data_IF_723515591727
#
_entry.id   IF_723515591727
#
_cell.length_a   1.000
_cell.length_b   1.000
_cell.length_c   1.000
_cell.angle_alpha   90.00
_cell.angle_beta   90.00
_cell.angle_gamma   90.00
#
_symmetry.space_group_name_H-M   'P 1'
#
loop_
_entity.id
_entity.type
_entity.pdbx_description
1 polymer ?
#
# COMPACT_ATOMS: atom_id res chain seq x y z
N UNK A 1 6.56 -24.19 -8.90
CA UNK A 1 5.37 -24.15 -9.28
C UNK A 1 5.02 -22.86 -9.01
N UNK A 2 4.22 -22.06 -10.32
CA UNK A 2 3.85 -20.64 -10.77
C UNK A 2 2.67 -20.33 -10.73
N UNK A 3 2.13 -19.34 -10.65
CA UNK A 3 0.25 -18.75 -10.50
C UNK A 3 0.58 -17.94 -11.80
N UNK A 4 -0.22 -17.99 -12.92
CA UNK A 4 -0.59 -16.96 -14.00
C UNK A 4 -1.64 -16.16 -13.58
N UNK A 5 -0.99 -14.73 -13.35
CA UNK A 5 -1.79 -13.69 -13.01
C UNK A 5 -1.73 -12.49 -14.13
N UNK A 6 -3.09 -12.41 -14.14
CA UNK A 6 -3.23 -10.83 -15.26
C UNK A 6 -2.87 -9.69 -14.32
N UNK A 7 -2.23 -8.77 -14.50
CA UNK A 7 -2.28 -7.27 -14.10
C UNK A 7 -3.03 -6.64 -14.85
N UNK A 8 -4.20 -5.79 -14.08
CA UNK A 8 -4.90 -4.73 -15.17
C UNK A 8 -4.68 -3.58 -14.68
N UNK A 9 -4.82 -2.04 -15.38
CA UNK A 9 -4.36 -0.95 -15.06
C UNK A 9 -5.79 -0.48 -14.31
N UNK A 10 -6.37 0.77 -15.22
CA UNK A 10 -7.52 1.09 -14.88
C UNK A 10 -8.74 0.19 -15.59
N UNK A 11 -9.86 0.04 -14.43
CA UNK A 11 -10.89 -0.69 -15.27
C UNK A 11 -11.51 0.15 -15.57
N UNK A 12 -11.94 1.40 -14.91
CA UNK A 12 -13.48 2.49 -15.38
C UNK A 12 -14.51 1.87 -15.21
N UNK A 13 -15.05 0.35 -14.90
CA UNK A 13 -16.53 -0.35 -14.87
C UNK A 13 -16.54 -1.14 -15.81
N UNK A 14 -15.42 -1.15 -16.64
CA UNK A 14 -15.57 -1.89 -18.28
C UNK A 14 -15.33 -3.42 -17.98
N UNK A 15 -15.79 -4.20 -16.64
CA UNK A 15 -15.41 -5.66 -16.21
C UNK A 15 -15.70 -6.73 -16.99
N UNK A 16 -16.80 -6.29 -18.06
CA UNK A 16 -16.60 -7.60 -19.10
C UNK A 16 -15.78 -7.12 -20.41
N UNK A 17 -14.88 -6.54 -20.63
CA UNK A 17 -14.15 -5.99 -21.82
C UNK A 17 -12.80 -6.66 -21.46
N UNK A 18 -12.87 -6.92 -19.80
CA UNK A 18 -11.38 -7.42 -19.00
C UNK A 18 -11.66 -8.60 -19.29
N UNK A 19 -12.57 -9.24 -18.43
CA UNK A 19 -12.58 -10.81 -18.40
C UNK A 19 -12.50 -11.43 -19.75
N UNK A 20 -13.35 -10.96 -20.78
CA UNK A 20 -13.11 -11.40 -22.68
C UNK A 20 -11.76 -11.45 -22.91
N UNK A 21 -11.38 -10.24 -22.46
CA UNK A 21 -9.79 -10.53 -22.74
C UNK A 21 -8.71 -11.43 -21.77
N UNK A 22 -8.92 -12.19 -21.05
CA UNK A 22 -8.21 -12.84 -19.97
C UNK A 22 -8.39 -14.37 -20.96
N UNK A 23 -7.21 -14.49 -20.68
CA UNK A 23 -6.64 -16.35 -21.11
C UNK A 23 -7.07 -17.01 -20.60
N UNK A 24 -7.15 -18.37 -21.23
CA UNK A 24 -8.25 -19.46 -20.44
C UNK A 24 -7.28 -19.70 -19.14
N UNK A 25 -6.15 -19.74 -18.90
CA UNK A 25 -5.70 -19.98 -17.62
C UNK A 25 -5.00 -18.98 -17.08
N UNK A 26 -5.44 -18.26 -17.01
CA UNK A 26 -5.04 -17.02 -16.07
C UNK A 26 -6.00 -17.74 -15.15
N UNK A 27 -5.15 -17.17 -13.36
CA UNK A 27 -5.66 -17.76 -12.63
C UNK A 27 -5.81 -17.22 -10.86
N UNK A 28 -5.60 -15.68 -11.75
CA UNK A 28 -6.00 -14.28 -10.85
C UNK A 28 -6.19 -13.28 -11.41
N UNK A 29 -6.81 -12.13 -11.50
CA UNK A 29 -6.93 -11.22 -11.94
C UNK A 29 -6.15 -9.79 -10.83
N UNK A 30 -5.14 -9.26 -11.25
CA UNK A 30 -5.16 -8.05 -9.78
C UNK A 30 -5.72 -6.51 -10.99
N UNK A 31 -6.63 -5.96 -10.19
CA UNK A 31 -6.69 -4.61 -10.52
C UNK A 31 -6.18 -3.46 -9.95
N UNK A 32 -5.77 -2.75 -10.27
CA UNK A 32 -4.58 -1.91 -9.68
C UNK A 32 -5.70 -0.31 -8.99
N UNK A 33 -7.13 -0.71 -9.31
CA UNK A 33 -7.88 0.86 -9.10
C UNK A 33 -8.61 1.56 -10.17
N UNK A 34 -9.06 2.33 -9.89
CA UNK A 34 -10.57 2.63 -10.44
C UNK A 34 -11.56 1.56 -11.26
N UNK A 35 -11.55 1.00 -9.71
CA UNK A 35 -12.53 -0.47 -10.25
C UNK A 35 -13.93 0.37 -11.07
N UNK A 36 -14.30 1.12 -9.84
CA UNK A 36 -16.00 1.87 -9.85
C UNK A 36 -17.09 0.50 -10.01
N UNK A 37 -16.83 0.31 -8.03
CA UNK A 37 -17.82 -0.76 -7.68
C UNK A 37 -19.42 -0.38 -7.42
N UNK A 38 -19.92 0.20 -8.42
CA UNK A 38 -21.67 1.39 -8.45
C UNK A 38 -22.37 -0.55 -8.50
N UNK A 39 -23.14 -0.07 -7.42
CA UNK A 39 -24.42 -0.88 -7.31
C UNK A 39 -25.98 -0.91 -7.76
N UNK A 40 -26.04 1.03 -7.98
CA UNK A 40 -27.12 1.31 -8.25
C UNK A 40 -26.94 2.90 -8.61
N UNK A 41 -28.00 3.53 -8.97
CA UNK A 41 -27.68 4.88 -9.15
C UNK A 41 -27.63 5.80 -8.00
N UNK A 42 -27.85 5.41 -7.11
CA UNK A 42 -27.63 6.43 -5.57
C UNK A 42 -25.96 6.48 -5.57
N UNK A 43 -25.84 5.07 -5.45
CA UNK A 43 -24.04 5.25 -5.58
C UNK A 43 -23.34 6.68 -6.70
N UNK A 44 -23.81 7.05 -7.84
CA UNK A 44 -23.13 7.96 -8.26
C UNK A 44 -22.97 8.56 -7.94
N UNK A 45 -23.86 9.53 -6.71
CA UNK A 45 -23.47 10.48 -5.80
C UNK A 45 -22.56 10.59 -5.25
N UNK A 46 -21.94 9.41 -5.26
CA UNK A 46 -20.38 9.25 -4.45
C UNK A 46 -19.05 9.20 -4.81
N UNK A 47 -19.30 8.96 -6.17
CA UNK A 47 -18.13 8.76 -7.04
C UNK A 47 -17.27 10.22 -7.66
N UNK A 48 -16.28 10.41 -7.58
CA UNK A 48 -15.54 11.35 -7.79
C UNK A 48 -15.51 11.90 -9.77
N UNK A 49 -16.41 11.94 -10.63
CA UNK A 49 -16.83 11.67 -11.80
C UNK A 49 -17.23 12.58 -12.45
N UNK A 50 -16.44 13.79 -13.47
CA UNK A 50 -17.27 14.83 -14.02
C UNK A 50 -19.05 13.99 -14.62
N UNK A 51 -19.99 15.18 -14.31
CA UNK A 51 -21.44 14.75 -14.55
C UNK A 51 -21.45 13.87 -16.18
N UNK A 52 -20.69 14.91 -16.90
CA UNK A 52 -21.13 14.32 -18.31
C UNK A 52 -20.49 13.00 -18.55
N UNK A 53 -19.91 12.32 -17.72
CA UNK A 53 -18.79 10.58 -18.10
C UNK A 53 -19.46 9.44 -16.66
N UNK A 54 -20.65 9.91 -16.47
CA UNK A 54 -21.45 9.45 -15.12
C UNK A 54 -21.80 8.14 -15.94
N UNK A 55 -21.79 7.10 -15.22
CA UNK A 55 -22.14 5.61 -15.88
C UNK A 55 -22.22 4.73 -15.00
N UNK A 56 -23.38 3.74 -14.84
CA UNK A 56 -23.46 2.72 -14.10
C UNK A 56 -21.77 1.71 -14.03
N UNK A 57 -21.54 1.50 -15.17
CA UNK A 57 -20.92 0.85 -15.76
C UNK A 57 -21.50 -0.96 -15.78
N UNK A 58 -20.34 -1.99 -15.67
CA UNK A 58 -21.27 -3.21 -15.97
C UNK A 58 -20.81 -4.08 -14.16
N UNK A 59 -20.87 -3.34 -13.27
CA UNK A 59 -20.53 -4.01 -12.02
C UNK A 59 -21.90 -4.31 -11.12
N UNK A 60 -22.77 -3.61 -11.68
CA UNK A 60 -23.99 -3.62 -10.66
C UNK A 60 -24.41 -5.52 -11.16
N UNK A 61 -24.01 -5.55 -12.07
CA UNK A 61 -24.26 -7.27 -12.95
C UNK A 61 -24.05 -8.17 -12.07
N UNK A 62 -22.58 -8.01 -11.74
CA UNK A 62 -21.59 -9.07 -10.81
C UNK A 62 -22.22 -9.09 -9.35
N UNK A 63 -22.53 -7.75 -8.63
CA UNK A 63 -23.17 -7.63 -7.51
C UNK A 63 -24.57 -8.47 -7.28
N UNK A 64 -25.41 -8.29 -8.22
CA UNK A 64 -26.44 -9.22 -8.41
C UNK A 64 -26.48 -10.39 -8.87
N UNK A 65 -25.29 -11.37 -9.49
CA UNK A 65 -24.97 -12.36 -9.34
C UNK A 65 -25.86 -12.70 -10.66
N UNK A 66 -26.05 -11.84 -11.69
CA UNK A 66 -26.60 -11.53 -13.20
C UNK A 66 -25.13 -12.70 -13.93
N UNK A 67 -24.22 -11.63 -13.51
CA UNK A 67 -22.73 -12.49 -13.81
C UNK A 67 -21.94 -12.69 -12.67
N UNK A 68 -21.17 -13.51 -12.86
CA UNK A 68 -19.93 -14.13 -12.28
C UNK A 68 -18.47 -14.33 -12.84
N UNK A 69 -17.98 -13.72 -12.22
CA UNK A 69 -16.57 -13.42 -12.35
C UNK A 69 -15.98 -14.52 -12.55
N UNK A 70 -14.96 -14.92 -14.08
CA UNK A 70 -14.47 -16.46 -15.15
C UNK A 70 -13.04 -16.65 -13.82
N UNK A 71 -12.52 -15.54 -12.89
CA UNK A 71 -11.26 -15.63 -12.60
C UNK A 71 -11.37 -14.94 -11.28
N UNK A 72 -10.81 -15.71 -9.90
CA UNK A 72 -10.61 -14.34 -8.95
C UNK A 72 -9.91 -13.44 -8.99
N UNK A 73 -10.60 -12.15 -8.49
CA UNK A 73 -10.37 -10.63 -8.62
C UNK A 73 -10.38 -10.45 -7.59
N UNK A 74 -8.33 -9.52 -7.89
CA UNK A 74 -8.01 -8.71 -6.16
C UNK A 74 -8.22 -7.45 -6.75
N UNK A 75 -8.52 -5.99 -6.18
CA UNK A 75 -8.57 -4.95 -6.28
C UNK A 75 -8.39 -3.97 -4.94
N UNK A 76 -7.63 -3.03 -5.25
CA UNK A 76 -7.55 -2.07 -4.45
C UNK A 76 -8.04 -0.65 -5.09
N UNK A 77 -8.66 0.26 -4.07
CA UNK A 77 -9.70 1.28 -4.73
C UNK A 77 -8.26 2.49 -5.60
N UNK A 78 -8.68 3.30 -6.25
CA UNK A 78 -8.20 4.89 -6.97
C UNK A 78 -9.17 5.82 -6.61
N UNK A 79 -9.11 6.63 -7.20
CA UNK A 79 -9.74 7.79 -7.14
C UNK A 79 -11.29 8.02 -7.93
N UNK A 80 -11.37 7.36 -8.92
CA UNK A 80 -12.68 7.11 -9.87
C UNK A 80 -13.81 5.75 -9.43
N UNK A 81 -13.78 5.93 -7.76
CA UNK A 81 -14.34 4.78 -6.58
C UNK A 81 -15.84 4.97 -6.47
N UNK A 82 -16.46 3.93 -5.95
CA UNK A 82 -17.74 4.25 -5.21
C UNK A 82 -17.07 4.13 -3.85
N UNK A 83 -16.93 5.49 -3.28
CA UNK A 83 -16.57 5.46 -2.11
C UNK A 83 -17.39 5.27 -0.65
N UNK A 84 -18.92 5.46 -1.54
CA UNK A 84 -20.22 4.81 -0.45
C UNK A 84 -19.47 3.32 -0.30
N UNK A 85 -19.15 2.68 -1.02
CA UNK A 85 -19.45 0.66 -0.80
C UNK A 85 -17.92 0.69 -0.68
N UNK A 86 -17.18 1.06 -1.08
CA UNK A 86 -16.21 0.86 -0.55
C UNK A 86 -15.47 1.00 0.86
N UNK A 87 -16.42 2.30 1.49
CA UNK A 87 -16.16 2.57 2.78
C UNK A 87 -16.64 1.35 4.03
N UNK A 88 -17.83 0.67 3.78
CA UNK A 88 -18.72 -0.38 3.79
C UNK A 88 -17.74 -1.36 3.94
N UNK A 89 -16.90 -1.40 3.73
CA UNK A 89 -15.65 -2.65 3.43
C UNK A 89 -13.86 -2.06 3.05
N UNK A 90 -14.24 -1.15 4.55
CA UNK A 90 -13.06 -0.89 4.59
C UNK A 90 -11.72 -1.86 5.11
N UNK A 91 -11.79 -2.48 5.57
CA UNK A 91 -11.29 -3.73 6.48
C UNK A 91 -10.69 -5.02 5.02
N UNK A 92 -11.34 -4.83 3.87
CA UNK A 92 -11.57 -5.60 2.55
C UNK A 92 -12.56 -6.63 2.64
N UNK A 93 -12.87 -7.06 1.68
CA UNK A 93 -14.17 -8.28 1.56
C UNK A 93 -14.45 -8.59 -0.06
N UNK A 94 -15.82 -9.58 -0.54
CA UNK A 94 -16.10 -9.75 -1.73
C UNK A 94 -17.23 -8.56 -1.71
N UNK A 95 -16.93 -7.91 -2.95
CA UNK A 95 -17.73 -6.97 -3.44
C UNK A 95 -18.65 -7.88 -4.22
N UNK A 96 -18.50 -8.94 -5.00
CA UNK A 96 -19.65 -10.04 -5.30
C UNK A 96 -18.60 -11.14 -5.38
N UNK A 97 -19.32 -12.16 -5.79
CA UNK A 97 -18.73 -13.20 -5.99
C UNK A 97 -17.56 -13.44 -6.71
N UNK A 98 -16.16 -14.15 -6.26
CA UNK A 98 -15.12 -13.99 -6.94
C UNK A 98 -14.57 -12.60 -6.86
N UNK A 99 -14.76 -11.74 -6.37
CA UNK A 99 -14.18 -10.36 -6.54
C UNK A 99 -14.13 -9.79 -5.25
N UNK A 100 -12.96 -9.93 -4.88
CA UNK A 100 -12.60 -9.25 -3.77
C UNK A 100 -11.63 -7.87 -3.64
N UNK A 101 -11.89 -6.93 -2.72
CA UNK A 101 -11.45 -5.71 -2.71
C UNK A 101 -10.56 -5.68 -1.46
N UNK A 102 -9.41 -5.89 -1.42
CA UNK A 102 -8.14 -5.44 -0.37
C UNK A 102 -8.63 -4.72 0.69
N UNK A 103 -9.56 -3.60 0.93
CA UNK A 103 -9.53 -2.31 1.61
C UNK A 103 -8.83 -1.51 1.71
N UNK A 104 -8.81 -0.14 2.40
CA UNK A 104 -8.61 0.85 2.53
C UNK A 104 -6.86 0.38 2.06
N UNK A 105 -6.54 -0.77 3.49
CA UNK A 105 -5.23 -1.36 3.43
C UNK A 105 -5.52 -3.20 3.92
N UNK A 106 -4.26 -3.96 2.86
CA UNK A 106 -4.73 -5.40 3.29
C UNK A 106 -3.82 -6.13 2.49
N UNK A 107 -3.74 -7.00 3.02
CA UNK A 107 -2.41 -8.12 2.71
C UNK A 107 -3.80 -9.58 2.58
N UNK A 108 -3.15 -10.31 1.72
CA UNK A 108 -3.90 -11.71 1.70
C UNK A 108 -3.03 -12.69 1.03
N UNK A 109 -3.59 -13.89 1.06
CA UNK A 109 -2.01 -14.86 0.75
C UNK A 109 -3.75 -15.63 -0.29
N UNK A 110 -2.99 -16.32 -1.89
CA UNK A 110 -3.62 -16.63 -2.66
C UNK A 110 -2.26 -17.69 -3.29
N UNK A 111 -2.54 -18.79 -3.47
CA UNK A 111 -1.68 -19.79 -3.67
C UNK A 111 -0.31 -19.88 -2.94
N UNK A 112 -0.03 -18.88 -2.54
CA UNK A 112 1.23 -19.16 -1.45
C UNK A 112 2.11 -17.80 -2.27
N UNK A 113 1.19 -16.93 -2.87
CA UNK A 113 1.51 -15.22 -3.09
C UNK A 113 1.24 -14.40 -1.82
N UNK A 114 1.74 -14.09 -1.27
CA UNK A 114 1.82 -12.62 -0.41
C UNK A 114 1.34 -11.41 -0.84
N UNK A 115 0.04 -10.80 -1.11
CA UNK A 115 -0.41 -9.82 -1.73
C UNK A 115 -0.79 -8.41 -0.82
N UNK A 116 -0.01 -7.91 -0.48
CA UNK A 116 -0.22 -6.18 -0.23
C UNK A 116 -0.74 -5.54 -0.86
N UNK A 117 -1.53 -4.48 -0.24
CA UNK A 117 -2.46 -3.20 -0.88
C UNK A 117 -2.67 -2.01 -0.51
N UNK A 118 -2.54 -0.86 -1.15
CA UNK A 118 -2.68 0.33 0.02
C UNK A 118 -3.89 1.31 -1.52
N UNK A 119 -5.01 1.36 -0.99
CA UNK A 119 -5.79 2.00 -1.66
C UNK A 119 -5.74 3.71 -1.88
N UNK A 120 -6.39 4.46 -2.93
CA UNK A 120 -5.81 5.89 -2.85
C UNK A 120 -4.99 6.44 -3.03
N UNK A 121 -5.10 7.66 -3.48
CA UNK A 121 -4.54 8.96 -3.83
C UNK A 121 -3.56 9.78 -2.83
N UNK A 122 -2.34 9.87 -3.13
CA UNK A 122 -1.75 11.32 -2.55
C UNK A 122 -2.26 12.57 -2.97
N UNK A 123 -2.39 12.77 -1.55
CA UNK A 123 -2.68 14.35 -1.79
C UNK A 123 -2.23 15.16 -0.60
N UNK A 124 -1.10 16.08 0.03
CA UNK A 124 -0.76 15.90 1.25
C UNK A 124 -1.38 17.17 1.64
N UNK A 125 -2.35 17.99 1.78
CA UNK A 125 -3.68 18.91 2.51
C UNK A 125 -4.73 17.58 2.60
N UNK A 126 -5.28 16.89 1.88
CA UNK A 126 -5.99 16.34 3.02
C UNK A 126 -5.05 14.84 3.92
N UNK A 127 -3.66 14.24 3.35
CA UNK A 127 -3.08 13.82 4.47
C UNK A 127 -2.95 14.70 5.49
N UNK A 128 -2.45 15.88 5.48
CA UNK A 128 -2.05 16.76 6.42
C UNK A 128 -3.81 16.99 7.92
N UNK A 129 -4.72 17.76 7.13
CA UNK A 129 -5.87 17.47 7.34
C UNK A 129 -6.39 16.30 8.38
N UNK A 130 -6.22 15.35 7.98
CA UNK A 130 -6.20 13.80 9.05
C UNK A 130 -5.61 13.94 10.12
N UNK A 131 -4.26 14.70 10.68
CA UNK A 131 -3.27 14.76 11.71
C UNK A 131 -3.75 16.32 12.50
N UNK A 132 -4.92 16.73 12.36
CA UNK A 132 -5.59 17.98 12.79
C UNK A 132 -6.39 17.46 13.95
N UNK A 133 -7.15 18.17 14.80
CA UNK A 133 -8.34 18.30 15.58
C UNK A 133 -9.75 18.19 14.44
N UNK A 134 -9.54 19.11 13.39
CA UNK A 134 -10.47 18.84 12.83
C UNK A 134 -10.28 17.81 11.43
N UNK A 135 -9.85 17.01 11.63
CA UNK A 135 -9.91 15.95 11.26
C UNK A 135 -12.04 15.53 10.20
N UNK A 136 -11.64 15.44 8.67
CA UNK A 136 -12.57 15.09 8.36
C UNK A 136 -13.99 14.15 8.68
N UNK A 137 -14.90 14.54 9.18
CA UNK A 137 -15.73 13.87 8.93
C UNK A 137 -16.64 13.29 7.85
N UNK A 138 -17.00 12.17 7.58
CA UNK A 138 -17.59 11.62 6.22
C UNK A 138 -19.35 11.05 6.56
N UNK A 139 -20.37 12.28 6.55
CA UNK A 139 -21.36 11.91 6.46
C UNK A 139 -22.28 11.92 5.14
N UNK A 140 -23.16 11.20 4.95
CA UNK A 140 -23.97 11.19 3.94
C UNK A 140 -24.97 12.68 4.14
N UNK A 141 -25.49 12.96 2.87
CA UNK A 141 -24.59 13.25 1.62
C UNK A 141 -23.31 14.08 1.41
N UNK A 142 -22.56 13.70 0.77
CA UNK A 142 -21.20 14.06 0.79
C UNK A 142 -21.19 15.21 0.07
N UNK A 143 -20.38 16.20 0.82
CA UNK A 143 -20.17 17.57 0.32
C UNK A 143 -19.26 17.19 -0.89
N UNK A 144 -18.82 18.36 -1.82
CA UNK A 144 -17.92 18.03 -3.55
C UNK A 144 -16.54 17.77 -2.86
N UNK A 145 -16.43 18.69 -1.56
CA UNK A 145 -15.05 18.94 -0.99
C UNK A 145 -14.46 17.38 -0.76
N UNK A 146 -15.60 16.57 0.01
CA UNK A 146 -15.79 15.54 0.64
C UNK A 146 -15.05 13.94 -0.77
N UNK A 147 -15.81 14.44 -1.76
CA UNK A 147 -16.02 13.59 -2.65
C UNK A 147 -14.94 13.47 -3.59
N UNK A 148 -13.83 14.71 -3.52
CA UNK A 148 -12.59 14.89 -4.06
C UNK A 148 -11.72 14.53 -2.81
N UNK A 149 -11.77 14.22 -1.49
CA UNK A 149 -10.76 13.95 -0.40
C UNK A 149 -10.64 12.51 0.09
N UNK A 150 -11.98 11.69 -0.15
CA UNK A 150 -12.07 10.34 0.66
C UNK A 150 -11.26 9.15 0.16
N UNK A 151 -11.19 9.75 -1.04
CA UNK A 151 -10.07 8.40 -1.35
C UNK A 151 -8.53 8.65 -1.00
N UNK A 152 -8.19 10.07 -0.74
CA UNK A 152 -6.83 10.08 -0.29
C UNK A 152 -6.60 9.18 0.84
N UNK A 153 -5.40 8.96 0.91
CA UNK A 153 -4.31 8.08 1.56
C UNK A 153 -4.60 8.32 2.81
N UNK A 154 -5.37 7.91 3.51
CA UNK A 154 -4.88 8.52 5.28
C UNK A 154 -4.09 7.81 6.23
N UNK A 155 -3.54 8.77 6.98
CA UNK A 155 -2.25 8.45 7.65
C UNK A 155 -2.21 7.55 8.28
N UNK A 156 -2.99 6.69 9.19
CA UNK A 156 -3.82 5.38 9.15
C UNK A 156 -3.27 4.31 8.25
N UNK A 157 -3.76 4.44 7.35
CA UNK A 157 -3.52 3.32 6.54
C UNK A 157 -2.21 2.98 5.80
N UNK A 158 -1.58 4.25 5.90
CA UNK A 158 -0.32 4.15 5.86
C UNK A 158 0.76 3.75 6.36
N UNK A 159 0.47 3.93 7.70
CA UNK A 159 1.25 3.22 8.55
C UNK A 159 1.21 1.57 9.00
N UNK A 160 -0.28 1.26 8.50
CA UNK A 160 -0.72 -0.20 8.13
C UNK A 160 0.25 -0.72 7.22
N UNK A 161 0.08 -0.02 6.30
CA UNK A 161 1.34 -0.48 5.19
C UNK A 161 2.44 -0.66 5.22
N UNK A 162 3.59 0.56 6.10
CA UNK A 162 4.53 0.26 6.37
C UNK A 162 4.85 -0.75 7.53
N UNK A 163 3.81 -1.41 8.32
CA UNK A 163 3.81 -2.08 9.17
C UNK A 163 4.08 -3.93 8.78
N UNK A 164 3.06 -3.58 7.31
CA UNK A 164 3.10 -4.82 6.99
C UNK A 164 4.24 -6.15 6.59
N UNK A 165 5.28 -5.52 6.10
CA UNK A 165 6.12 -5.89 6.23
C UNK A 165 6.82 -6.54 4.48
N UNK A 166 7.32 -7.37 4.03
CA UNK A 166 8.12 -7.85 3.00
C UNK A 166 6.69 -9.00 2.08
N UNK A 167 6.47 -8.47 1.35
CA UNK A 167 5.24 -9.27 0.20
C UNK A 167 5.82 -9.82 -0.76
N UNK A 168 5.44 -10.33 -1.67
CA UNK A 168 5.45 -10.90 -3.27
C UNK A 168 5.03 -9.66 -3.61
N UNK A 169 4.06 -9.48 -3.83
CA UNK A 169 2.97 -8.68 -4.31
C UNK A 169 2.64 -7.41 -3.64
N UNK A 170 2.95 -5.91 -3.90
CA UNK A 170 2.27 -4.57 -3.60
C UNK A 170 1.66 -4.06 -4.60
N UNK A 171 0.52 -3.34 -4.02
CA UNK A 171 0.16 -2.36 -5.06
C UNK A 171 -0.35 -1.17 -4.70
N UNK A 172 -0.29 -0.11 -5.41
CA UNK A 172 -0.83 0.91 -5.21
C UNK A 172 -1.07 1.67 -6.39
N UNK A 173 -2.22 1.94 -6.46
CA UNK A 173 -2.88 3.18 -7.35
C UNK A 173 -1.52 4.30 -7.73
N UNK A 174 -1.26 5.13 -6.90
CA UNK A 174 -0.67 6.12 -7.11
C UNK A 174 1.15 5.55 -7.70
N UNK A 175 1.57 5.75 -8.40
CA UNK A 175 3.60 5.21 -8.71
C UNK A 175 4.03 5.73 -7.49
N UNK A 176 5.27 4.98 -6.81
CA UNK A 176 5.91 5.22 -6.17
C UNK A 176 6.75 6.29 -6.58
N UNK A 177 6.97 7.91 -6.09
CA UNK A 177 7.56 9.16 -6.26
C UNK A 177 9.35 8.41 -6.73
N UNK A 178 9.76 8.93 -8.22
CA UNK A 178 10.90 8.86 -8.21
C UNK A 178 11.36 7.25 -9.43
N UNK A 179 10.05 6.40 -9.33
CA UNK A 179 10.31 5.42 -10.01
C UNK A 179 10.76 4.65 -11.55
N UNK A 180 10.53 6.37 -12.09
CA UNK A 180 10.73 6.81 -13.18
C UNK A 180 12.19 6.46 -13.92
N UNK A 181 13.01 6.80 -12.64
CA UNK A 181 14.52 6.79 -12.50
C UNK A 181 15.03 5.52 -12.42
N UNK A 182 14.38 4.25 -12.64
CA UNK A 182 15.09 3.05 -13.07
C UNK A 182 14.24 1.81 -13.78
N UNK A 183 13.73 3.24 -15.17
CA UNK A 183 13.02 2.53 -16.26
C UNK A 183 13.39 3.47 -17.36
N UNK A 184 12.99 3.49 -18.34
CA UNK A 184 13.14 4.26 -19.70
C UNK A 184 12.32 5.59 -19.81
N UNK A 185 13.05 6.51 -18.74
CA UNK A 185 12.23 8.11 -18.98
C UNK A 185 12.39 8.69 -19.86
N UNK A 186 12.82 8.30 -20.78
CA UNK A 186 13.41 8.93 -21.98
C UNK A 186 12.37 8.87 -23.12
N UNK A 187 11.79 7.29 -23.29
CA UNK A 187 10.44 6.78 -23.86
C UNK A 187 9.27 7.50 -23.04
N UNK A 188 8.88 7.62 -21.67
CA UNK A 188 8.36 7.65 -21.24
C UNK A 188 7.63 8.99 -21.84
N UNK A 189 9.10 10.33 -21.73
CA UNK A 189 8.21 11.56 -21.76
C UNK A 189 8.51 11.67 -22.95
N UNK A 190 8.93 11.22 -24.31
CA UNK A 190 8.32 11.10 -25.69
C UNK A 190 6.88 11.40 -25.98
N UNK A 191 5.80 10.25 -25.01
CA UNK A 191 4.68 10.01 -25.22
C UNK A 191 4.21 11.44 -24.22
N UNK A 192 4.36 11.34 -23.15
CA UNK A 192 4.34 12.41 -22.17
C UNK A 192 4.63 13.92 -21.81
N UNK A 193 5.19 14.65 -22.70
CA UNK A 193 6.24 15.77 -22.31
C UNK A 193 6.31 16.28 -21.05
N UNK A 194 4.60 16.74 -20.86
CA UNK A 194 3.87 17.50 -19.81
C UNK A 194 4.95 16.58 -18.62
N UNK A 195 5.10 15.40 -18.34
CA UNK A 195 5.66 14.76 -17.18
C UNK A 195 6.82 14.91 -16.53
N UNK A 196 8.02 15.89 -17.64
CA UNK A 196 9.06 16.59 -17.12
C UNK A 196 8.70 17.58 -16.14
N UNK A 197 8.25 18.63 -16.00
CA UNK A 197 7.67 19.18 -15.32
C UNK A 197 7.48 18.77 -13.69
N UNK A 198 6.61 18.07 -13.40
CA UNK A 198 6.42 16.99 -12.68
C UNK A 198 7.53 16.10 -11.90
N UNK A 199 8.49 15.59 -12.77
CA UNK A 199 9.26 14.83 -12.31
C UNK A 199 10.59 15.47 -11.93
N UNK A 200 10.65 16.58 -12.42
CA UNK A 200 12.09 18.03 -11.93
C UNK A 200 11.53 18.30 -10.54
N UNK A 201 10.00 18.86 -10.55
CA UNK A 201 9.20 19.12 -8.93
C UNK A 201 9.46 18.45 -8.17
N UNK A 202 9.46 17.13 -8.64
CA UNK A 202 8.85 15.89 -7.20
C UNK A 202 7.48 15.40 -7.30
N UNK A 203 6.64 16.43 -7.78
CA UNK A 203 5.21 16.06 -7.74
C UNK A 203 4.82 15.02 -8.86
N UNK A 204 5.66 13.99 -9.13
CA UNK A 204 4.90 12.60 -10.34
C UNK A 204 5.09 11.96 -9.12
N UNK A 205 3.61 11.14 -9.18
CA UNK A 205 3.74 9.92 -8.22
C UNK A 205 3.69 10.58 -6.60
N UNK A 206 3.63 9.58 -5.47
CA UNK A 206 3.02 9.66 -4.20
C UNK A 206 4.82 9.62 -3.40
N UNK A 207 4.84 10.47 -2.11
CA UNK A 207 6.14 9.99 -1.76
C UNK A 207 5.86 9.04 -0.56
N UNK A 208 4.40 9.05 -0.33
CA UNK A 208 4.35 8.01 0.40
C UNK A 208 5.02 5.89 -0.60
N UNK A 209 4.20 6.51 -1.34
CA UNK A 209 4.33 5.09 -2.25
C UNK A 209 5.96 5.02 -2.69
N UNK A 210 6.81 5.85 -2.44
CA UNK A 210 8.24 5.98 -2.19
C UNK A 210 8.86 4.98 -1.12
N UNK A 211 8.60 5.55 -0.04
CA UNK A 211 9.20 5.55 1.51
C UNK A 211 8.53 3.84 1.39
N UNK A 212 7.34 3.31 1.10
CA UNK A 212 7.00 1.99 1.52
C UNK A 212 7.92 1.18 0.86
N UNK A 213 7.74 1.52 -1.13
CA UNK A 213 8.65 0.63 -1.63
C UNK A 213 10.19 0.32 -1.33
N UNK A 214 10.64 1.79 -0.08
CA UNK A 214 12.37 1.20 -0.10
C UNK A 214 12.14 0.48 0.99
N UNK A 215 10.99 0.73 2.34
CA UNK A 215 11.07 -0.18 3.18
C UNK A 215 10.53 -1.71 3.18
N UNK A 216 9.56 -1.90 2.11
CA UNK A 216 8.65 -3.30 2.02
C UNK A 216 9.62 -4.13 1.06
N UNK A 217 10.47 -3.32 0.25
CA UNK A 217 11.02 -4.23 -0.74
C UNK A 217 10.05 -4.99 -1.19
N UNK A 218 9.14 -5.43 -1.83
CA UNK A 218 8.28 -6.44 -2.43
C UNK A 218 8.95 -6.74 -3.91
N UNK A 219 9.19 -8.22 -4.54
CA UNK A 219 9.37 -8.64 -5.84
C UNK A 219 9.17 -8.12 -6.54
N UNK A 220 7.83 -7.88 -6.57
CA UNK A 220 6.88 -6.90 -7.78
C UNK A 220 6.05 -6.08 -7.20
N UNK A 221 6.04 -4.30 -7.79
CA UNK A 221 5.59 -3.29 -7.56
C UNK A 221 4.40 -3.40 -8.36
N UNK A 222 2.96 -3.22 -8.57
CA UNK A 222 2.15 -2.63 -9.47
C UNK A 222 1.87 -1.26 -8.87
N UNK A 223 1.07 -0.71 -10.08
CA UNK A 223 0.50 0.81 -10.23
C UNK A 223 -0.01 1.49 -11.32
N UNK A 224 -0.82 2.44 -11.06
CA UNK A 224 -1.41 3.02 -12.62
C UNK A 224 -1.46 4.94 -12.42
N UNK A 225 -3.03 4.80 -12.79
CA UNK A 225 -3.27 6.31 -12.22
C UNK A 225 -2.69 7.50 -13.60
N UNK A 226 -1.45 7.30 -13.88
CA UNK A 226 -0.65 7.98 -15.16
C UNK A 226 -1.14 7.39 -16.55
N UNK A 227 -2.07 6.63 -17.02
CA UNK A 227 -2.83 5.94 -18.06
C UNK A 227 -1.45 6.38 -19.10
N UNK A 228 -0.51 5.30 -18.77
CA UNK A 228 0.49 4.70 -19.12
C UNK A 228 1.68 3.36 -19.18
N UNK A 229 1.88 2.46 -20.25
CA UNK A 229 2.42 1.65 -19.62
C UNK A 229 4.03 2.24 -19.24
N UNK A 230 4.05 1.43 -18.09
CA UNK A 230 5.96 1.96 -17.55
C UNK A 230 6.86 0.38 -16.81
N UNK A 231 7.91 0.23 -17.16
CA UNK A 231 8.56 -0.74 -16.31
C UNK A 231 9.89 -0.30 -15.99
N UNK A 232 9.95 -0.50 -14.40
CA UNK A 232 11.38 -0.47 -14.02
C UNK A 232 12.18 -1.20 -12.95
N UNK A 233 13.01 -1.44 -13.21
CA UNK A 233 14.18 -2.62 -11.97
C UNK A 233 14.48 -1.60 -10.76
N UNK A 234 14.05 -1.76 -9.51
CA UNK A 234 14.73 -1.00 -8.56
C UNK A 234 15.12 -1.65 -7.70
N UNK A 235 16.32 -1.04 -7.57
CA UNK A 235 17.68 -1.89 -6.75
C UNK A 235 17.51 -1.39 -5.82
N UNK A 236 17.73 -2.45 -4.37
CA UNK A 236 17.59 -1.75 -3.15
C UNK A 236 19.26 -2.04 -2.89
N UNK A 237 19.60 -0.83 -2.31
CA UNK A 237 21.42 -1.04 -1.63
C UNK A 237 21.50 -2.09 -0.73
N UNK A 238 22.31 -3.10 -1.01
CA UNK A 238 22.45 -3.90 -0.21
C UNK A 238 23.62 -3.07 0.90
N UNK A 239 23.26 -3.29 2.41
CA UNK A 239 24.16 -2.71 3.09
C UNK A 239 25.23 -3.09 3.36
N UNK A 240 26.54 -2.51 3.12
CA UNK A 240 27.50 -2.55 3.19
C UNK A 240 28.08 -2.74 5.04
N UNK A 241 28.04 -3.96 5.58
CA UNK A 241 28.19 -3.54 6.49
C UNK A 241 29.90 -2.72 6.47
N UNK A 242 29.98 -1.73 7.47
CA UNK A 242 31.12 -0.93 8.09
C UNK A 242 32.13 -2.18 8.72
N UNK A 243 32.56 -2.91 7.93
CA UNK A 243 33.74 -3.47 8.63
C UNK A 243 34.44 -2.57 9.56
N UNK A 244 34.15 -2.57 10.96
CA UNK A 244 35.18 -1.67 11.87
C UNK A 244 36.63 -2.17 11.58
N UNK A 245 37.47 -1.58 10.60
CA UNK A 245 38.94 -2.20 11.00
C UNK A 245 39.27 -1.67 12.57
N UNK A 246 39.19 -2.77 13.01
CA UNK A 246 40.15 -2.84 14.27
C UNK A 246 41.22 -2.20 14.08
N UNK A 247 41.93 -0.55 14.24
CA UNK A 247 43.33 -0.63 14.38
C UNK A 247 44.23 -1.31 15.49
N UNK A 248 44.70 -2.33 15.02
CA UNK A 248 45.12 -2.81 16.36
C UNK A 248 46.19 -1.70 17.28
N UNK A 249 46.12 -1.77 18.33
CA UNK A 249 46.56 -0.71 19.14
C UNK A 249 48.14 -1.11 19.34
N UNK A 250 48.97 -0.30 19.18
CA UNK A 250 50.62 -0.62 19.27
C UNK A 250 51.20 0.88 20.39
N UNK A 251 51.18 0.24 21.66
CA UNK A 251 51.55 0.67 22.59
C UNK A 251 53.08 1.36 21.88
N UNK A 252 53.44 2.89 22.68
CA UNK A 252 54.65 3.23 22.96
C UNK A 252 54.13 4.71 23.05
N UNK A 253 54.40 5.43 24.77
CA UNK A 253 54.00 6.72 25.39
C UNK A 253 55.29 7.33 24.46
N UNK A 254 54.80 8.80 24.73
CA UNK A 254 55.76 10.06 25.38
C UNK A 254 54.57 11.47 25.69
N UNK A 255 54.93 11.86 26.92
CA UNK A 255 54.02 13.44 26.42
C UNK A 255 54.92 13.95 26.46
N UNK A 256 54.61 15.26 25.78
CA UNK A 256 54.73 16.88 26.57
C UNK A 256 53.73 18.05 26.71
N UNK A 257 53.44 18.33 27.01
CA UNK A 257 52.80 19.75 27.72
C UNK A 257 53.02 21.00 27.02
N UNK A 258 52.08 21.48 26.56
CA UNK A 258 52.12 23.56 26.83
C UNK A 258 51.80 24.43 26.37
N UNK A 259 50.65 24.93 27.00
CA UNK A 259 50.27 26.04 26.92
C UNK A 259 49.96 27.19 25.68
N UNK A 260 48.88 28.20 25.40
CA UNK A 260 48.38 28.98 24.87
C UNK A 260 47.08 29.92 24.58
N UNK A 261 46.79 30.27 25.83
CA UNK A 261 45.36 30.75 25.24
C UNK A 261 45.32 32.36 23.94
N UNK A 262 43.87 32.24 23.58
CA UNK A 262 43.14 33.43 23.47
C UNK A 262 43.64 34.05 22.22
N UNK A 263 42.78 34.51 21.07
CA UNK A 263 41.63 35.51 20.74
C UNK A 263 40.64 35.50 19.71
N UNK A 264 39.85 36.45 19.67
CA UNK A 264 38.69 36.45 19.17
C UNK A 264 38.88 37.37 17.49
N UNK A 265 37.90 37.17 16.82
CA UNK A 265 37.21 38.31 15.80
C UNK A 265 38.18 38.79 14.58
N UNK A 266 37.71 38.87 13.57
CA UNK A 266 37.02 40.19 12.57
C UNK A 266 36.32 39.49 11.22
N UNK A 267 35.46 40.39 10.79
CA UNK A 267 34.67 40.09 9.47
C UNK A 267 35.80 40.87 8.51
N UNK A 268 35.82 40.57 7.38
CA UNK A 268 34.91 41.17 5.99
C UNK A 268 35.44 40.81 4.93
N UNK A 269 34.21 41.10 3.54
CA UNK A 269 34.14 40.96 2.31
C UNK A 269 34.60 40.51 1.22
N UNK A 270 33.76 39.90 0.13
CA UNK A 270 33.70 39.67 -1.07
C UNK A 270 34.80 38.93 -2.05
N UNK A 271 35.11 38.65 -2.80
CA UNK A 271 34.90 38.53 -4.24
C UNK A 271 34.37 37.42 -5.22
N UNK A 272 33.24 37.39 -6.15
CA UNK A 272 32.56 36.18 -7.34
C UNK A 272 34.20 35.49 -7.88
N UNK A 273 33.62 33.97 -7.64
CA UNK A 273 33.58 33.01 -8.58
C UNK A 273 33.08 31.99 -9.20
N UNK A 274 32.44 32.04 -10.75
CA UNK A 274 31.89 30.81 -10.79
C UNK A 274 32.35 29.58 -10.91
N UNK A 275 31.22 28.95 -10.13
CA UNK A 275 32.03 27.07 -10.78
C UNK A 275 30.50 26.74 -10.42
N UNK A 276 30.46 25.93 -11.62
CA UNK A 276 28.99 25.02 -11.87
C UNK A 276 29.56 23.72 -10.70
N UNK A 277 28.68 23.28 -10.47
CA UNK A 277 28.25 21.66 -9.45
C UNK A 277 26.98 21.67 -9.78
N UNK A 278 27.34 20.70 -10.63
CA UNK A 278 25.90 19.22 -9.89
C UNK A 278 26.29 18.64 -9.04
N UNK A 279 25.54 18.74 -7.87
CA UNK A 279 24.90 18.16 -6.69
C UNK A 279 24.42 17.10 -7.08
N UNK A 280 24.56 16.27 -7.25
CA UNK A 280 24.37 14.63 -6.70
C UNK A 280 23.84 14.47 -5.20
N UNK A 281 22.66 14.97 -4.87
CA UNK A 281 22.62 14.61 -3.36
C UNK A 281 22.57 13.16 -2.74
N UNK A 282 23.55 12.31 -2.69
CA UNK A 282 23.11 11.07 -2.38
C UNK A 282 22.14 11.52 -0.76
N UNK A 283 21.10 11.24 -0.65
CA UNK A 283 20.34 10.70 0.74
C UNK A 283 21.32 9.95 0.90
N UNK A 284 21.91 9.55 2.27
CA UNK A 284 22.65 8.70 2.84
C UNK A 284 21.36 8.73 3.65
N UNK A 285 20.33 6.95 3.76
CA UNK A 285 19.29 6.90 5.01
C UNK A 285 19.78 6.02 5.66
N UNK A 286 20.17 6.15 7.39
CA UNK A 286 20.39 5.65 8.06
C UNK A 286 18.99 4.66 8.72
N UNK A 287 18.88 3.40 8.25
CA UNK A 287 17.84 2.84 8.58
C UNK A 287 17.44 2.08 9.84
N UNK A 288 16.18 1.78 10.31
CA UNK A 288 15.85 1.23 11.47
C UNK A 288 15.74 -0.39 11.14
N UNK A 289 16.73 -1.32 11.57
CA UNK A 289 16.80 -2.69 11.23
C UNK A 289 15.34 -3.51 11.51
N UNK A 290 14.59 -3.28 10.56
CA UNK A 290 13.34 -4.60 10.82
C UNK A 290 13.47 -5.77 10.93
N UNK A 291 14.50 -6.47 10.87
CA UNK A 291 15.21 -7.67 11.67
C UNK A 291 15.17 -7.61 12.71
N UNK A 292 15.19 -7.11 13.81
CA UNK A 292 15.14 -7.28 15.47
C UNK A 292 14.01 -7.26 15.78
N UNK A 293 12.83 -6.86 15.14
CA UNK A 293 11.47 -7.42 15.55
C UNK A 293 10.69 -8.69 15.01
N UNK A 294 11.40 -9.61 14.81
CA UNK A 294 11.24 -10.92 14.79
C UNK A 294 11.98 -11.91 15.54
N UNK A 295 12.93 -11.27 16.38
CA UNK A 295 13.74 -12.54 17.37
C UNK A 295 13.82 -12.13 18.41
N UNK A 296 12.65 -12.60 19.51
CA UNK A 296 12.76 -12.57 20.54
C UNK A 296 13.19 -13.94 21.47
N UNK A 297 14.69 -14.62 21.81
CA UNK A 297 14.41 -15.68 22.53
C UNK A 297 13.99 -17.03 22.63
N UNK A 298 14.45 -18.09 21.57
CA UNK A 298 14.44 -19.28 21.82
C UNK A 298 15.87 -19.54 22.85
N UNK A 299 15.22 -19.64 24.19
CA UNK A 299 15.58 -21.01 25.00
C UNK A 299 16.57 -22.15 24.65
N UNK A 300 17.37 -22.25 24.66
CA UNK A 300 18.61 -23.58 24.39
C UNK A 300 17.62 -24.68 25.11
N UNK A 301 17.00 -25.53 24.59
CA UNK A 301 16.75 -26.92 25.20
C UNK A 301 16.80 -28.03 24.05
N UNK A 302 17.92 -28.48 24.07
CA UNK A 302 18.40 -30.06 22.97
C UNK A 302 17.01 -31.00 23.53
N UNK A 303 16.21 -31.48 22.13
CA UNK A 303 16.38 -32.27 22.11
C UNK A 303 15.32 -32.49 20.69
N UNK A 304 15.92 -33.24 20.05
CA UNK A 304 15.56 -33.21 18.17
C UNK A 304 13.87 -33.91 17.95
N UNK A 305 13.91 -32.84 17.06
CA UNK A 305 12.30 -32.76 16.40
C UNK A 305 12.65 -32.57 14.96
N UNK A 306 12.65 -33.20 13.43
CA UNK A 306 12.65 -32.49 12.47
C UNK A 306 12.12 -31.10 12.12
N UNK A 307 12.92 -30.02 11.70
CA UNK A 307 12.37 -28.79 11.06
C UNK A 307 12.06 -28.94 10.21
N UNK A 308 10.94 -28.60 9.60
CA UNK A 308 10.23 -27.77 8.75
C UNK A 308 10.20 -26.62 8.92
N UNK A 309 11.36 -25.91 8.31
CA UNK A 309 11.65 -24.29 8.69
C UNK A 309 10.32 -23.64 7.54
N UNK A 310 9.50 -23.21 8.10
CA UNK A 310 8.85 -22.05 7.18
C UNK A 310 9.36 -21.18 6.83
N UNK A 311 9.59 -20.58 5.33
CA UNK A 311 10.49 -19.83 4.61
C UNK A 311 9.08 -18.50 5.15
N UNK A 312 10.09 -17.59 5.43
CA UNK A 312 9.07 -16.09 5.26
C UNK A 312 9.19 -15.62 4.07
N UNK A 313 8.61 -14.39 4.02
CA UNK A 313 9.05 -13.68 3.00
C UNK A 313 9.74 -12.33 3.12
N UNK A 314 10.61 -12.90 1.73
CA UNK A 314 12.48 -11.67 2.30
C UNK A 314 12.19 -10.76 1.72
N UNK A 315 12.75 -9.44 2.12
CA UNK A 315 12.93 -8.78 1.28
C UNK A 315 13.46 -8.60 -0.05
N UNK A 316 13.30 -8.22 -0.81
CA UNK A 316 13.74 -8.30 -2.31
C UNK A 316 15.05 -7.35 -2.69
N UNK A 317 15.94 -8.31 -3.32
CA UNK A 317 17.33 -7.06 -3.72
C UNK A 317 16.87 -6.55 -4.79
N UNK A 318 15.44 -6.78 -5.72
CA UNK A 318 15.47 -5.53 -7.06
C UNK A 318 14.03 -6.06 -6.80
N UNK A 319 13.03 -4.92 -6.76
CA UNK A 319 11.55 -4.65 -7.25
C UNK A 319 11.60 -4.75 -8.86
N UNK A 320 10.64 -5.46 -8.96
CA UNK A 320 9.84 -5.43 -10.70
C UNK A 320 8.77 -4.59 -10.65
N UNK A 321 8.61 -3.29 -11.03
CA UNK A 321 7.93 -2.14 -10.91
C UNK A 321 6.85 -2.26 -12.17
N UNK A 322 5.91 -2.38 -12.68
CA UNK A 322 4.90 -2.50 -13.93
C UNK A 322 3.78 -1.62 -13.27
N UNK A 323 3.30 -0.78 -14.70
CA UNK A 323 2.47 0.05 -14.84
C UNK A 323 1.69 -0.08 -16.20
N UNK A 324 0.47 0.21 -16.41
CA UNK A 324 -0.25 -0.12 -17.15
C UNK A 324 -1.09 1.26 -17.65
N UNK A 325 -2.08 0.94 -18.91
CA UNK A 325 -2.58 1.96 -19.14
C UNK A 325 -4.00 1.46 -18.73
N UNK A 326 -4.99 2.71 -19.13
CA UNK A 326 -6.83 2.21 -19.20
C UNK A 326 -7.33 1.58 -20.03
N UNK A 327 -8.28 0.90 -19.27
CA UNK A 327 -8.85 -0.45 -20.40
C UNK A 327 -9.74 0.40 -21.84
N UNK A 328 -8.72 0.90 -22.44
CA UNK A 328 -9.29 0.94 -23.80
C UNK A 328 -8.66 0.79 -24.91
N UNK A 329 -9.47 0.87 -26.38
CA UNK A 329 -8.96 0.34 -27.59
C UNK A 329 -7.08 0.91 -28.07
N UNK A 330 -7.02 0.11 -28.28
CA UNK A 330 -5.31 0.11 -28.57
C UNK A 330 -4.21 0.72 -27.73
N UNK A 331 -4.87 0.07 -26.00
CA UNK A 331 -3.82 0.37 -24.76
C UNK A 331 -3.44 -0.71 -24.29
N UNK A 332 -2.37 -0.53 -23.38
CA UNK A 332 -1.93 -1.76 -22.97
C UNK A 332 -1.98 -1.66 -21.58
N UNK A 333 -3.31 -2.09 -21.49
CA UNK A 333 -4.47 -1.94 -19.61
C UNK A 333 -3.79 -3.31 -19.26
N UNK A 334 -4.20 -4.59 -20.18
CA UNK A 334 -3.46 -5.68 -19.38
C UNK A 334 -1.93 -6.30 -19.77
N UNK A 335 -1.73 -7.20 -18.47
CA UNK A 335 -0.46 -7.90 -18.58
C UNK A 335 -0.68 -9.08 -18.14
N UNK A 336 -0.19 -10.31 -18.46
CA UNK A 336 0.30 -11.89 -18.07
C UNK A 336 1.28 -11.71 -17.28
N UNK A 337 1.57 -12.51 -16.60
CA UNK A 337 2.60 -12.87 -15.96
C UNK A 337 2.69 -14.05 -15.29
N UNK A 338 3.82 -15.12 -14.97
CA UNK A 338 3.73 -15.85 -14.13
C UNK A 338 5.05 -15.59 -13.14
N UNK A 339 4.13 -16.15 -11.86
CA UNK A 339 4.36 -15.15 -10.77
C UNK A 339 4.81 -17.22 -10.04
N UNK A 340 6.22 -17.15 -9.64
CA UNK A 340 7.08 -18.06 -9.06
C UNK A 340 6.98 -18.18 -7.70
N UNK A 341 6.25 -19.00 -7.01
CA UNK A 341 5.92 -19.24 -5.78
C UNK A 341 7.11 -19.97 -4.36
N UNK A 342 7.37 -19.04 -4.20
CA UNK A 342 8.39 -19.27 -2.98
C UNK A 342 8.66 -19.42 -2.01
N UNK A 343 7.12 -19.62 -1.12
CA UNK A 343 7.00 -20.02 -0.21
C UNK A 343 5.90 -21.27 0.19
N UNK A 344 6.09 -21.79 1.35
CA UNK A 344 5.31 -22.89 2.01
C UNK A 344 3.85 -22.46 2.59
N UNK A 345 2.87 -21.65 2.08
CA UNK A 345 1.96 -21.05 3.19
C UNK A 345 0.55 -22.49 2.62
N UNK A 346 0.17 -22.34 3.59
CA UNK A 346 -1.34 -22.95 3.73
C UNK A 346 -2.19 -23.24 2.23
N UNK A 347 -2.32 -21.94 1.74
CA UNK A 347 -2.83 -21.62 0.43
C UNK A 347 -2.42 -21.99 -0.93
N UNK A 348 -1.07 -22.52 -0.70
CA UNK A 348 -0.38 -23.20 -1.78
C UNK A 348 -0.93 -24.00 -2.78
N UNK A 349 -1.35 -24.79 -1.97
CA UNK A 349 -2.90 -26.13 -2.64
C UNK A 349 -4.28 -25.26 -3.12
N UNK A 350 -4.45 -24.54 -2.43
CA UNK A 350 -5.74 -23.81 -2.22
C UNK A 350 -6.06 -22.98 -3.20
N UNK A 351 -7.38 -22.99 -4.31
CA UNK A 351 -7.60 -21.71 -5.05
C UNK A 351 -8.35 -20.92 -3.88
N UNK A 352 -8.53 -20.81 -2.75
CA UNK A 352 -9.12 -20.02 -1.63
C UNK A 352 -8.43 -19.13 -1.42
N UNK A 353 -9.27 -17.41 -1.14
CA UNK A 353 -7.79 -16.78 -0.45
C UNK A 353 -7.98 -16.99 1.08
N UNK A 354 -6.89 -16.62 1.59
CA UNK A 354 -6.76 -16.51 3.07
C UNK A 354 -5.97 -15.48 4.03
N UNK A 355 -6.88 -14.81 4.84
CA UNK A 355 -6.62 -13.75 6.03
C UNK A 355 -4.82 -14.19 6.23
N UNK A 356 -3.88 -12.41 5.95
CA UNK A 356 -3.02 -12.65 6.77
C UNK A 356 -2.74 -12.17 8.17
N UNK A 357 -2.28 -12.96 9.12
CA UNK A 357 -2.70 -12.88 10.42
C UNK A 357 -1.76 -11.48 10.84
N UNK A 358 -0.76 -10.76 10.11
CA UNK A 358 -0.06 -9.65 10.78
C UNK A 358 -0.61 -8.50 10.59
N UNK A 359 -1.53 -8.52 8.79
CA UNK A 359 -2.63 -7.58 8.39
C UNK A 359 -3.98 -7.30 9.37
N UNK A 360 -4.60 -8.88 9.67
CA UNK A 360 -5.33 -8.06 10.61
C UNK A 360 -5.02 -7.56 12.05
N UNK A 361 -3.82 -8.26 12.72
CA UNK A 361 -3.02 -7.65 13.73
C UNK A 361 -2.83 -6.22 13.48
N UNK A 362 -2.53 -6.11 12.48
CA UNK A 362 -2.02 -4.11 12.12
C UNK A 362 -3.15 -3.58 12.14
N UNK A 363 -4.42 -4.02 11.57
CA UNK A 363 -5.53 -3.15 11.73
C UNK A 363 -5.87 -3.05 12.97
N UNK A 364 -6.03 -4.52 13.67
CA UNK A 364 -6.26 -3.87 15.01
C UNK A 364 -5.59 -2.83 15.92
N UNK A 365 -4.42 -2.94 15.80
CA UNK A 365 -3.13 -2.55 16.44
C UNK A 365 -3.47 -0.84 16.28
N UNK A 366 -3.05 -0.24 15.25
CA UNK A 366 -3.23 0.91 14.49
C UNK A 366 -4.35 1.49 14.46
N UNK A 367 -5.82 0.91 14.36
CA UNK A 367 -7.06 1.64 14.54
C UNK A 367 -7.11 2.06 16.17
N UNK A 368 -6.83 0.72 16.86
CA UNK A 368 -6.99 1.09 18.49
C UNK A 368 -6.29 2.48 19.16
N UNK A 369 -4.71 2.00 18.62
CA UNK A 369 -3.96 3.27 18.71
C UNK A 369 -4.18 4.73 18.29
N UNK A 370 -4.69 4.90 16.96
CA UNK A 370 -5.17 5.84 16.37
C UNK A 370 -6.44 7.08 17.30
N UNK A 371 -7.34 6.13 17.51
CA UNK A 371 -8.27 5.61 18.39
C UNK A 371 -8.25 6.68 19.99
N UNK A 372 -7.21 5.88 20.33
CA UNK A 372 -6.64 5.73 21.78
C UNK A 372 -5.78 6.73 22.24
N UNK A 373 -5.02 7.41 20.93
CA UNK A 373 -3.73 8.47 20.83
C UNK A 373 -3.94 9.43 19.93
N UNK A 374 -4.94 10.19 19.44
CA UNK A 374 -4.91 10.78 18.29
C UNK A 374 -4.09 11.44 18.55
N UNK A 375 -3.56 12.43 19.58
CA UNK A 375 -2.78 13.52 19.80
C UNK A 375 -1.17 13.24 19.10
N UNK A 376 -0.80 12.33 19.08
CA UNK A 376 0.38 11.25 18.58
C UNK A 376 1.23 12.00 17.30
N UNK A 377 -0.14 11.37 16.64
CA UNK A 377 -0.07 11.18 14.75
C UNK A 377 -0.19 13.08 14.87
N UNK A 378 -1.14 13.69 15.50
CA UNK A 378 -1.11 15.45 15.22
C UNK A 378 0.45 16.37 15.71
N UNK A 379 0.88 15.62 16.92
CA UNK A 379 2.10 16.12 17.29
C UNK A 379 3.77 15.84 16.70
N UNK A 380 3.66 14.62 15.80
CA UNK A 380 4.36 14.35 15.11
C UNK A 380 4.28 15.48 13.60
N UNK A 381 3.09 15.80 13.17
CA UNK A 381 2.56 16.16 11.99
C UNK A 381 3.07 15.84 10.47
N UNK A 382 2.16 16.24 9.40
CA UNK A 382 2.32 15.43 8.49
C UNK A 382 3.83 15.26 7.65
N UNK A 383 4.53 16.06 7.81
CA UNK A 383 6.35 16.18 7.85
C UNK A 383 7.18 14.92 7.68
N UNK A 384 6.77 14.96 9.05
CA UNK A 384 7.38 13.64 10.00
C UNK A 384 6.64 12.25 9.53
N UNK A 385 5.33 12.45 9.46
CA UNK A 385 4.73 10.82 9.25
C UNK A 385 5.56 10.35 8.08
N UNK A 386 5.05 11.78 6.73
CA UNK A 386 5.93 10.68 5.72
C UNK A 386 7.09 10.31 5.28
N UNK A 387 8.46 10.49 6.05
CA UNK A 387 9.56 10.23 6.41
C UNK A 387 9.23 8.67 7.57
N UNK A 388 9.59 7.63 7.00
CA UNK A 388 9.60 6.38 7.96
C UNK A 388 11.29 6.40 8.62
N UNK A 389 12.31 7.24 8.67
CA UNK A 389 13.09 7.34 9.45
C UNK A 389 12.92 7.81 10.54
N UNK A 390 11.83 8.84 10.70
CA UNK A 390 11.41 10.04 11.31
C UNK A 390 10.40 9.69 12.55
N UNK A 391 9.39 8.36 11.94
CA UNK A 391 8.51 7.65 12.56
C UNK A 391 9.31 6.35 13.01
N UNK A 392 10.39 5.94 12.82
CA UNK A 392 10.84 4.53 12.97
C UNK A 392 10.64 4.09 14.62
N UNK A 393 11.04 4.74 15.22
CA UNK A 393 10.52 4.63 16.43
C UNK A 393 9.22 4.05 17.00
N UNK A 394 8.27 5.23 16.96
CA UNK A 394 6.56 4.59 16.34
C UNK A 394 6.52 3.24 15.70
N UNK A 395 7.01 2.82 14.64
CA UNK A 395 7.04 1.84 13.69
C UNK A 395 7.42 0.73 14.67
N UNK A 396 8.19 0.88 15.04
CA UNK A 396 8.79 -0.25 16.31
C UNK A 396 7.95 -0.57 17.40
N UNK A 397 7.85 0.53 18.13
CA UNK A 397 6.82 0.36 19.11
C UNK A 397 5.50 -0.59 18.65
N UNK A 398 4.58 0.31 17.77
CA UNK A 398 3.62 -0.92 16.89
C UNK A 398 3.66 -1.74 16.58
N UNK A 399 4.96 -2.26 15.93
CA UNK A 399 5.80 -3.64 15.39
C UNK A 399 5.10 -5.04 16.56
N UNK A 400 5.82 -4.50 18.01
CA UNK A 400 6.11 -5.21 19.09
C UNK A 400 4.54 -5.40 19.24
N UNK A 401 3.56 -4.48 19.02
CA UNK A 401 2.03 -4.49 19.90
C UNK A 401 1.37 -5.74 18.55
N UNK A 402 1.58 -5.41 17.37
CA UNK A 402 1.58 -5.95 16.63
C UNK A 402 1.70 -7.37 16.26
N UNK A 403 3.10 -7.72 16.80
CA UNK A 403 3.52 -9.02 16.92
C UNK A 403 3.18 -9.67 18.43
N UNK A 404 2.80 -9.38 19.24
CA UNK A 404 1.62 -9.92 20.44
C UNK A 404 0.33 -9.71 19.73
N UNK A 405 -0.42 -9.03 19.13
CA UNK A 405 -1.65 -9.04 18.64
C UNK A 405 -1.41 -10.35 17.85
N UNK A 406 -0.95 -10.64 16.80
CA UNK A 406 -1.13 -11.55 15.79
C UNK A 406 -0.81 -13.31 16.75
N UNK A 407 0.06 -13.18 17.49
CA UNK A 407 -0.10 -14.46 18.11
C UNK A 407 -1.68 -14.82 18.83
N UNK A 408 -2.57 -14.28 19.33
CA UNK A 408 -4.08 -14.56 19.41
C UNK A 408 -4.51 -15.06 17.60
N UNK A 409 -4.11 -14.75 16.58
CA UNK A 409 -4.64 -14.64 15.61
C UNK A 409 -4.04 -15.92 14.91
N UNK A 410 -3.38 -16.14 14.86
CA UNK A 410 -2.52 -17.29 14.31
C UNK A 410 -3.51 -18.70 14.79
N UNK A 411 -4.04 -18.47 16.18
CA UNK A 411 -4.60 -19.87 16.54
C UNK A 411 -6.05 -20.08 15.65
N UNK A 412 -6.45 -18.99 14.94
CA UNK A 412 -7.72 -19.13 14.15
C UNK A 412 -7.83 -19.13 13.03
N UNK A 413 -9.38 -19.57 12.37
CA UNK A 413 -8.98 -20.03 10.92
C UNK A 413 -9.25 -18.76 10.20
N UNK A 414 -8.14 -18.99 9.02
CA UNK A 414 -7.69 -18.13 8.33
C UNK A 414 -8.18 -17.49 7.16
N UNK A 415 -9.18 -18.73 6.26
CA UNK A 415 -9.49 -18.83 5.55
C UNK A 415 -10.49 -17.25 5.16
N UNK A 416 -10.40 -17.09 4.27
CA UNK A 416 -11.83 -16.35 3.57
C UNK A 416 -13.00 -17.16 3.09
N UNK A 417 -14.15 -16.33 4.15
CA UNK A 417 -15.02 -17.28 4.07
C UNK A 417 -16.24 -16.59 2.73
N UNK A 418 -16.20 -17.06 2.05
CA UNK A 418 -17.49 -17.08 0.74
C UNK A 418 -19.01 -16.74 1.17
N UNK A 419 -18.91 -15.74 2.02
CA UNK A 419 -20.20 -14.76 2.97
C UNK A 419 -20.36 -13.80 2.07
N UNK A 420 -20.35 -13.67 0.86
CA UNK A 420 -20.65 -12.09 -0.09
C UNK A 420 -22.32 -12.47 0.21
N UNK A 421 -23.61 -11.03 0.71
CA UNK A 421 -24.62 -11.38 0.57
C UNK A 421 -24.76 -9.83 -0.34
N UNK A 422 -25.85 -9.65 -1.42
CA UNK A 422 -26.93 -8.52 -1.65
C UNK A 422 -27.70 -7.87 -0.85
N UNK A 423 -26.63 -6.65 -0.14
CA UNK A 423 -27.37 -6.09 1.21
C UNK A 423 -28.06 -4.89 0.54
N UNK A 424 -27.62 -3.51 -0.53
CA UNK A 424 -27.72 -2.75 -0.83
C UNK A 424 -29.06 -3.04 -1.97
N UNK A 425 -30.08 -2.44 -2.26
CA UNK A 425 -30.79 -2.59 -3.15
C UNK A 425 -30.20 -1.78 -4.48
N UNK A 426 -30.83 -2.66 -5.28
CA UNK A 426 -29.75 -2.14 -7.09
C UNK A 426 -31.13 -1.95 -7.95
N UNK A 427 -32.37 -1.42 -7.40
CA UNK A 427 -33.61 -0.39 -8.44
C UNK A 427 -33.78 0.68 -7.94
N UNK A 428 -34.68 1.32 -9.43
CA UNK A 428 -34.80 2.39 -9.46
C UNK A 428 -35.40 3.23 -8.57
N UNK A 429 -35.12 3.84 -7.42
CA UNK A 429 -35.58 4.73 -6.58
C UNK A 429 -34.27 3.87 -4.94
N UNK A 430 -33.25 3.16 -5.09
CA UNK A 430 -32.22 2.85 -4.01
C UNK A 430 -31.97 4.27 -3.22
N UNK A 431 -32.13 4.11 -1.67
CA UNK A 431 -31.85 5.37 -0.98
C UNK A 431 -30.33 5.74 -0.83
N UNK A 432 -29.50 7.22 -0.85
CA UNK A 432 -28.44 7.32 -0.46
C UNK A 432 -28.53 6.88 0.71
N UNK A 433 -27.54 5.63 1.34
CA UNK A 433 -27.21 5.64 2.61
C UNK A 433 -26.31 4.60 2.87
N UNK A 434 -25.68 4.27 4.01
CA UNK A 434 -24.55 3.33 4.25
C UNK A 434 -25.69 1.92 4.60
N UNK A 435 -25.14 0.81 3.84
CA UNK A 435 -25.74 -0.61 4.14
C UNK A 435 -24.53 -1.28 4.73
N UNK A 436 -24.75 -1.13 6.12
CA UNK A 436 -23.80 -2.30 6.85
C UNK A 436 -23.29 -3.70 6.40
N UNK A 437 -22.31 -3.46 6.24
CA UNK A 437 -21.88 -5.43 5.22
C UNK A 437 -21.39 -5.91 6.49
N UNK A 438 -21.84 -7.25 6.04
CA UNK A 438 -21.63 -8.64 6.44
C UNK A 438 -20.92 -8.77 6.96
N UNK A 439 -19.60 -8.63 5.87
CA UNK A 439 -18.48 -9.21 6.06
C UNK A 439 -17.73 -8.54 6.91
N UNK A 440 -17.28 -7.17 6.83
CA UNK A 440 -17.06 -6.39 8.02
C UNK A 440 -17.09 -6.62 9.30
N UNK A 441 -18.97 -6.36 9.44
CA UNK A 441 -18.84 -7.53 10.99
C UNK A 441 -18.37 -8.74 11.21
N UNK A 442 -18.49 -9.45 10.75
CA UNK A 442 -17.74 -10.68 10.93
C UNK A 442 -15.99 -10.48 11.49
N UNK A 443 -15.44 -9.37 10.49
CA UNK A 443 -14.67 -9.60 10.77
C UNK A 443 -13.99 -8.62 12.09
N UNK A 444 -14.82 -7.73 12.38
CA UNK A 444 -14.94 -7.27 13.71
C UNK A 444 -15.34 -8.01 15.04
N UNK A 445 -16.21 -8.99 14.59
CA UNK A 445 -16.22 -9.72 15.80
C UNK A 445 -15.78 -10.80 15.84
N UNK A 446 -15.07 -11.43 14.69
CA UNK A 446 -14.01 -12.65 15.04
C UNK A 446 -13.14 -12.33 15.20
N UNK A 447 -12.13 -11.10 14.61
CA UNK A 447 -10.83 -10.86 14.99
C UNK A 447 -10.29 -9.82 16.04
N UNK A 448 -12.16 -9.20 16.32
CA UNK A 448 -11.59 -8.11 17.71
C UNK A 448 -11.15 -6.78 17.21
N UNK A 449 -11.74 -6.33 15.77
CA UNK A 449 -11.07 -5.23 14.69
C UNK A 449 -12.30 -4.12 15.02
N UNK A 450 -12.20 -2.51 15.50
CA UNK A 450 -12.85 -1.45 16.14
C UNK A 450 -13.61 -1.69 14.93
N UNK A 451 -15.01 -1.09 14.95
CA UNK A 451 -16.39 -0.99 14.59
C UNK A 451 -16.14 0.52 13.45
N UNK A 452 -16.19 -0.06 12.41
CA UNK A 452 -16.19 1.12 11.43
C UNK A 452 -17.26 2.08 12.06
N UNK A 453 -17.03 3.18 12.17
CA UNK A 453 -17.94 4.51 12.13
C UNK A 453 -18.10 4.68 10.36
N UNK A 454 -19.16 4.65 9.94
CA UNK A 454 -19.89 5.27 9.07
C UNK A 454 -20.37 6.58 8.82
N UNK A 455 -21.01 6.63 9.98
CA UNK A 455 -22.04 7.42 9.92
C UNK A 455 -21.47 9.35 10.64
N UNK A 456 -20.30 8.84 10.99
CA UNK A 456 -19.79 10.02 11.60
C UNK A 456 -20.32 10.37 12.94
N UNK A 457 -19.64 10.40 14.03
CA UNK A 457 -20.14 10.84 15.85
C UNK A 457 -19.09 11.28 16.16
#
# INVERSE_FOLDING_TARGET
>A
MSVKVAIEGCCHGELNTIYNSLEADTELLIICGDFQALRNEADLATINVPRKYLRLGDFHQYYLGQKTASVLTIFIGGNHECLLYLRELQYGGWVAPNIYYLGAFGVVWYRGLRISGLSGIWNFRSFASCLTSDAPEYSLPYLETTIKSIYHVAPKDYLKFLLSGPSDIAISHDWPQGVWNWGDSRQLLRHKPYFREDMNSGRLGSPLAREALALLRPRYWFSLHLHTRFTARVQHQKHRKRIKKEVPANSNELLLDMDGEATENKEDETSKDKNDISGDIELEMDNIDMENLTTSNENKDERGKRDSKKRKVEQAEVTRFLALDKCLPRKRYLEFMSIELVLDHISKTSKKLFYDSKALAIQKVVEDFVASNPQVLQDLGPSKVLSVEKIGNLLTELGESVSFAERKILTKDLEVPDNFEVIAPTDNGAKLQYWPNNQTQYLCEKFKLPVVNLNGA
#
